data_IF_663369768938
#
_entry.id   IF_663369768938
#
_cell.length_a   1.000
_cell.length_b   1.000
_cell.length_c   1.000
_cell.angle_alpha   90.00
_cell.angle_beta   90.00
_cell.angle_gamma   90.00
#
_symmetry.space_group_name_H-M   'P 1'
#
loop_
_entity.id
_entity.type
_entity.pdbx_description
1 polymer ?
#
# COMPACT_ATOMS: atom_id res chain seq x y z
N UNK A 1 -47.35 -80.19 24.06
CA UNK A 1 -45.72 -80.68 24.43
C UNK A 1 -45.13 -79.62 24.00
N UNK A 2 -44.37 -78.80 24.61
CA UNK A 2 -44.14 -77.76 24.21
C UNK A 2 -42.49 -78.17 24.43
N UNK A 3 -41.63 -77.94 23.43
CA UNK A 3 -39.95 -78.58 23.76
C UNK A 3 -39.39 -77.78 23.99
N UNK A 4 -38.69 -78.13 25.45
CA UNK A 4 -37.68 -76.78 26.43
C UNK A 4 -36.57 -76.59 25.65
N UNK A 5 -36.68 -75.16 24.96
CA UNK A 5 -35.76 -74.92 24.38
C UNK A 5 -34.48 -74.64 25.02
N UNK A 6 -35.25 -74.13 26.84
CA UNK A 6 -33.86 -74.21 27.61
C UNK A 6 -32.61 -75.22 27.95
N UNK A 7 -33.48 -76.18 27.69
CA UNK A 7 -32.58 -78.00 27.94
C UNK A 7 -31.44 -77.41 26.52
N UNK A 8 -32.08 -77.32 25.04
CA UNK A 8 -31.44 -77.08 24.40
C UNK A 8 -29.50 -76.13 24.43
N UNK A 9 -30.19 -74.95 25.23
CA UNK A 9 -28.75 -74.10 25.28
C UNK A 9 -27.96 -74.25 26.37
N UNK A 10 -28.26 -75.26 27.14
CA UNK A 10 -27.16 -76.08 28.21
C UNK A 10 -26.28 -76.94 27.66
N UNK A 11 -26.68 -77.59 26.51
CA UNK A 11 -25.78 -78.74 25.79
C UNK A 11 -24.76 -77.55 25.01
N UNK A 12 -25.04 -76.84 24.80
CA UNK A 12 -23.87 -75.93 23.95
C UNK A 12 -22.68 -75.33 24.61
N UNK A 13 -23.21 -75.14 26.34
CA UNK A 13 -21.94 -74.53 27.06
C UNK A 13 -21.40 -75.81 27.52
N UNK A 14 -21.51 -77.25 27.17
CA UNK A 14 -20.45 -78.38 27.79
C UNK A 14 -19.81 -78.51 26.04
N UNK A 15 -19.97 -77.82 25.31
CA UNK A 15 -19.29 -78.34 24.03
C UNK A 15 -17.69 -76.98 24.11
N UNK A 16 -16.94 -77.69 24.78
CA UNK A 16 -15.49 -77.15 24.58
C UNK A 16 -15.54 -77.03 23.22
N UNK A 17 -14.74 -75.85 22.25
CA UNK A 17 -14.68 -75.33 21.13
C UNK A 17 -13.87 -76.11 20.83
N UNK A 18 -13.20 -76.93 19.84
CA UNK A 18 -12.23 -77.40 19.16
C UNK A 18 -11.15 -76.69 18.44
N UNK A 19 -10.58 -75.54 19.34
CA UNK A 19 -9.33 -74.43 18.89
C UNK A 19 -8.57 -75.60 18.86
N UNK A 20 -7.83 -76.19 18.01
CA UNK A 20 -6.90 -75.81 17.26
C UNK A 20 -7.20 -75.54 15.20
N UNK A 21 -7.10 -74.74 14.96
CA UNK A 21 -6.97 -74.40 13.45
C UNK A 21 -5.28 -74.39 13.33
N UNK A 22 -4.08 -74.75 12.97
CA UNK A 22 -3.19 -75.10 12.72
C UNK A 22 -2.66 -74.61 11.57
N UNK A 23 -3.75 -74.61 10.85
CA UNK A 23 -3.16 -74.10 9.54
C UNK A 23 -4.04 -72.95 9.12
N UNK A 24 -4.26 -72.00 10.17
CA UNK A 24 -4.40 -70.69 10.01
C UNK A 24 -4.02 -69.92 9.69
N UNK A 25 -2.73 -70.08 11.12
CA UNK A 25 -1.61 -69.73 11.38
C UNK A 25 -0.44 -69.54 9.66
N UNK A 26 -0.24 -71.03 9.33
CA UNK A 26 0.48 -71.06 8.34
C UNK A 26 0.28 -70.60 6.96
N UNK A 27 -1.19 -70.27 6.86
CA UNK A 27 -1.36 -69.20 5.46
C UNK A 27 -0.63 -67.68 6.01
N UNK A 28 0.60 -67.16 5.98
CA UNK A 28 0.68 -66.30 5.46
C UNK A 28 0.05 -65.80 3.82
N UNK A 29 -0.62 -64.34 4.42
CA UNK A 29 -0.88 -63.70 3.23
C UNK A 29 0.49 -63.91 1.94
N UNK A 30 0.53 -64.37 0.58
CA UNK A 30 1.48 -64.14 -0.01
C UNK A 30 1.67 -62.97 -0.55
N UNK A 31 2.66 -62.21 0.02
CA UNK A 31 2.59 -61.00 -0.99
C UNK A 31 2.32 -60.73 -2.65
N UNK A 32 1.00 -60.09 -3.14
CA UNK A 32 0.96 -59.81 -4.15
C UNK A 32 2.47 -59.06 -4.95
N UNK A 33 2.64 -59.57 -6.01
CA UNK A 33 3.68 -58.94 -6.60
C UNK A 33 3.26 -57.77 -7.10
N UNK A 34 4.15 -56.47 -6.78
CA UNK A 34 3.78 -54.99 -7.02
C UNK A 34 3.12 -55.44 -8.39
N UNK A 35 2.00 -54.33 -8.17
CA UNK A 35 1.19 -54.12 -9.84
C UNK A 35 1.83 -53.04 -10.38
N UNK A 36 2.36 -53.83 -11.39
CA UNK A 36 3.51 -53.04 -12.70
C UNK A 36 2.41 -52.07 -12.57
N UNK A 37 0.87 -51.97 -12.45
CA UNK A 37 0.53 -50.46 -12.89
C UNK A 37 1.18 -49.38 -11.94
N UNK A 38 0.98 -49.80 -10.74
CA UNK A 38 0.83 -48.39 -9.75
C UNK A 38 2.51 -48.00 -9.90
N UNK A 39 4.01 -48.46 -9.98
CA UNK A 39 4.94 -47.59 -10.50
C UNK A 39 5.04 -46.46 -11.72
N UNK A 40 3.93 -46.93 -12.77
CA UNK A 40 3.96 -46.10 -14.04
C UNK A 40 2.46 -44.67 -13.45
N UNK A 41 1.68 -45.30 -12.68
CA UNK A 41 1.34 -44.29 -12.01
C UNK A 41 1.72 -43.57 -10.87
N UNK A 42 2.29 -43.77 -10.25
CA UNK A 42 3.05 -42.94 -9.58
C UNK A 42 4.36 -42.04 -10.42
N UNK A 43 4.70 -42.69 -11.38
CA UNK A 43 5.59 -41.41 -12.09
C UNK A 43 4.68 -40.60 -12.97
N UNK A 44 3.41 -40.72 -13.38
CA UNK A 44 3.13 -39.97 -14.05
C UNK A 44 2.37 -39.09 -13.07
N UNK A 45 2.04 -39.05 -11.89
CA UNK A 45 1.63 -38.29 -11.24
C UNK A 45 2.53 -37.08 -10.84
N UNK A 46 3.78 -37.72 -10.55
CA UNK A 46 5.14 -36.80 -10.46
C UNK A 46 5.51 -35.91 -11.51
N UNK A 47 5.51 -36.64 -12.61
CA UNK A 47 5.80 -35.95 -14.18
C UNK A 47 4.71 -34.84 -13.93
N UNK A 48 3.39 -35.12 -13.74
CA UNK A 48 2.05 -34.45 -14.00
C UNK A 48 2.20 -32.85 -12.90
N UNK A 49 2.73 -33.25 -11.58
CA UNK A 49 3.02 -31.48 -10.63
C UNK A 49 3.82 -31.16 -11.01
N UNK A 50 4.91 -31.99 -11.52
CA UNK A 50 6.41 -31.32 -11.87
C UNK A 50 6.17 -30.36 -13.33
N UNK A 51 5.08 -30.63 -14.39
CA UNK A 51 4.56 -29.85 -15.51
C UNK A 51 3.72 -28.51 -15.02
N UNK A 52 3.21 -29.14 -14.28
CA UNK A 52 1.91 -28.11 -13.84
C UNK A 52 2.69 -27.03 -12.61
N UNK A 53 3.59 -27.32 -11.85
CA UNK A 53 4.58 -26.52 -11.03
C UNK A 53 5.54 -25.48 -12.11
N UNK A 54 6.05 -26.17 -13.11
CA UNK A 54 7.17 -25.39 -14.03
C UNK A 54 5.63 -24.39 -14.79
N UNK A 55 4.74 -24.92 -15.46
CA UNK A 55 3.80 -24.24 -15.82
C UNK A 55 3.07 -22.72 -15.05
N UNK A 56 3.19 -22.77 -13.82
CA UNK A 56 2.50 -21.76 -12.54
C UNK A 56 4.14 -20.84 -12.75
N UNK A 57 5.38 -21.49 -12.61
CA UNK A 57 6.23 -20.85 -12.65
C UNK A 57 6.63 -19.74 -14.25
N UNK A 58 6.34 -19.96 -15.17
CA UNK A 58 6.40 -20.01 -16.36
C UNK A 58 5.52 -18.99 -16.56
N UNK A 59 4.34 -18.60 -15.77
CA UNK A 59 2.96 -18.16 -15.91
C UNK A 59 3.32 -16.78 -15.19
N UNK A 60 3.95 -17.28 -13.80
CA UNK A 60 4.45 -16.10 -12.98
C UNK A 60 5.52 -14.97 -13.08
N UNK A 61 6.33 -15.81 -14.16
CA UNK A 61 7.20 -15.10 -14.96
C UNK A 61 6.89 -14.14 -15.71
N UNK A 62 5.62 -14.84 -16.55
CA UNK A 62 5.16 -14.19 -17.89
C UNK A 62 4.69 -13.53 -17.54
N UNK A 63 3.56 -13.37 -16.84
CA UNK A 63 2.81 -12.11 -15.72
C UNK A 63 3.15 -11.33 -14.37
N UNK A 64 4.75 -11.40 -14.37
CA UNK A 64 5.23 -10.25 -13.93
C UNK A 64 5.68 -9.46 -15.12
N UNK A 65 4.42 -8.12 -15.30
CA UNK A 65 4.49 -7.21 -16.29
C UNK A 65 6.11 -6.37 -15.61
N UNK A 66 7.42 -6.31 -16.55
CA UNK A 66 8.18 -5.39 -16.27
C UNK A 66 7.26 -4.58 -15.41
N UNK A 67 7.36 -3.88 -14.06
CA UNK A 67 6.35 -2.22 -13.81
C UNK A 67 6.65 -1.66 -15.38
N UNK A 68 5.75 -0.87 -16.03
CA UNK A 68 6.14 -0.30 -16.65
C UNK A 68 6.17 1.53 -15.87
N UNK A 69 7.41 1.28 -16.26
CA UNK A 69 8.02 2.22 -15.46
C UNK A 69 7.38 3.58 -16.24
N UNK A 70 6.04 3.64 -15.10
CA UNK A 70 5.20 4.91 -15.72
C UNK A 70 6.39 6.04 -15.43
N UNK A 71 6.96 7.02 -16.29
CA UNK A 71 7.86 8.02 -16.10
C UNK A 71 7.03 8.86 -14.89
N UNK A 72 7.59 8.61 -13.34
CA UNK A 72 7.64 9.18 -12.49
C UNK A 72 6.71 10.43 -13.02
N UNK A 73 5.50 10.59 -12.33
CA UNK A 73 5.04 12.14 -12.36
C UNK A 73 6.01 13.35 -12.26
N UNK A 74 5.62 14.11 -12.09
CA UNK A 74 6.82 15.11 -11.53
C UNK A 74 6.68 15.19 -10.65
N UNK A 75 7.95 15.00 -9.34
CA UNK A 75 8.14 14.33 -8.15
C UNK A 75 9.05 13.53 -7.57
N UNK A 76 8.94 13.15 -6.67
CA UNK A 76 9.69 12.03 -5.77
C UNK A 76 9.11 10.53 -6.17
N UNK A 77 8.29 10.74 -6.77
CA UNK A 77 7.24 8.93 -6.91
C UNK A 77 6.36 8.71 -5.97
N UNK A 78 6.03 9.38 -4.66
CA UNK A 78 5.12 9.07 -3.83
C UNK A 78 3.69 9.65 -4.18
N UNK A 79 3.18 8.94 -3.38
CA UNK A 79 1.77 9.80 -3.17
C UNK A 79 1.72 10.72 -1.98
N UNK A 80 1.45 11.99 -1.81
CA UNK A 80 1.12 12.81 -0.92
C UNK A 80 0.24 13.01 -0.47
N UNK A 81 -0.70 12.81 0.37
CA UNK A 81 -1.95 13.34 0.56
C UNK A 81 -2.28 13.87 2.14
N UNK A 82 -3.26 14.55 2.24
CA UNK A 82 -4.01 14.88 3.60
C UNK A 82 -4.54 13.82 4.56
N UNK A 83 -3.99 13.25 5.59
CA UNK A 83 -4.53 12.62 6.60
C UNK A 83 -5.25 13.86 8.18
N UNK A 84 -6.38 13.31 8.54
CA UNK A 84 -7.13 13.54 9.38
C UNK A 84 -6.24 13.19 10.78
N UNK A 85 -5.57 14.38 11.56
CA UNK A 85 -4.43 13.71 12.83
C UNK A 85 -5.55 13.41 13.98
N UNK A 86 -6.73 13.55 13.77
CA UNK A 86 -7.72 13.22 15.05
C UNK A 86 -9.32 13.06 14.46
N UNK A 87 -10.07 11.95 15.54
CA UNK A 87 -11.52 12.21 14.53
C UNK A 87 -12.18 13.03 15.01
N UNK A 88 -12.64 13.90 13.36
CA UNK A 88 -13.72 15.27 13.73
C UNK A 88 -13.04 16.71 12.80
N UNK A 89 -13.04 17.64 12.68
CA UNK A 89 -12.72 18.65 11.88
C UNK A 89 -11.27 19.03 12.02
N UNK A 90 -10.58 18.03 12.84
CA UNK A 90 -9.17 18.32 13.63
C UNK A 90 -7.98 18.87 12.57
N UNK A 91 -6.91 19.41 13.15
CA UNK A 91 -5.68 19.29 12.40
C UNK A 91 -4.96 18.20 11.42
N UNK A 92 -4.74 18.23 10.38
CA UNK A 92 -4.24 17.68 9.35
C UNK A 92 -2.83 17.58 9.54
N UNK A 93 -2.09 16.04 8.75
CA UNK A 93 -0.77 15.97 8.54
C UNK A 93 -0.56 15.36 7.03
N UNK A 94 0.19 15.70 6.51
CA UNK A 94 1.08 14.99 5.46
C UNK A 94 1.48 14.24 5.73
N UNK A 95 0.99 13.04 4.80
CA UNK A 95 1.72 11.47 4.71
C UNK A 95 1.70 11.36 3.35
N UNK A 96 2.95 10.14 3.43
CA UNK A 96 3.83 10.13 2.17
C UNK A 96 3.22 8.61 1.86
N UNK A 97 3.01 7.77 0.28
CA UNK A 97 2.66 6.44 0.54
C UNK A 97 3.82 5.91 -1.01
N UNK A 98 3.56 5.36 -1.07
CA UNK A 98 4.21 4.26 -2.11
C UNK A 98 3.00 4.01 -3.32
N UNK A 99 3.51 3.96 -4.40
CA UNK A 99 1.82 4.02 -5.45
C UNK A 99 1.22 2.37 -5.15
N UNK A 100 2.09 1.91 -4.96
CA UNK A 100 1.21 0.52 -4.50
C UNK A 100 1.00 -0.07 -3.15
N UNK A 101 0.53 1.35 -2.05
CA UNK A 101 -0.19 1.61 -1.09
C UNK A 101 0.64 1.42 0.20
N UNK A 102 2.40 0.90 0.12
CA UNK A 102 3.72 0.04 0.83
C UNK A 102 4.17 1.70 1.49
N UNK A 103 5.01 1.41 1.91
CA UNK A 103 6.13 2.92 2.30
C UNK A 103 5.69 3.70 3.06
N UNK A 104 4.12 4.02 3.96
CA UNK A 104 3.87 4.99 4.71
C UNK A 104 4.84 5.34 5.64
N UNK A 105 4.74 7.04 5.63
CA UNK A 105 5.40 7.49 6.60
C UNK A 105 4.59 8.96 6.45
N UNK A 106 4.70 9.28 7.98
CA UNK A 106 4.56 10.38 8.00
C UNK A 106 5.52 11.68 7.68
N UNK A 107 4.74 12.71 6.98
CA UNK A 107 6.22 14.04 6.76
C UNK A 107 5.91 15.31 7.41
N UNK A 108 4.91 15.40 7.71
CA UNK A 108 4.95 16.70 9.06
C UNK A 108 5.02 16.12 10.36
N UNK A 109 5.64 16.59 11.06
CA UNK A 109 5.90 16.20 12.50
C UNK A 109 4.93 16.78 13.50
N UNK A 110 4.16 18.01 13.10
CA UNK A 110 3.09 18.39 14.10
C UNK A 110 1.89 18.28 13.02
N UNK A 111 0.36 18.42 13.75
CA UNK A 111 -0.83 18.28 13.01
C UNK A 111 -0.79 20.02 12.60
N UNK A 112 -1.17 20.44 11.71
CA UNK A 112 -1.70 21.34 10.99
C UNK A 112 -2.41 21.74 9.70
N UNK A 113 -2.80 22.79 9.23
CA UNK A 113 -3.68 22.63 8.91
C UNK A 113 -3.28 22.61 6.98
N UNK A 114 -3.01 21.98 6.51
CA UNK A 114 -2.01 21.68 4.84
C UNK A 114 -3.41 21.04 3.96
N UNK A 115 -2.96 21.22 2.87
CA UNK A 115 -4.01 21.25 1.36
C UNK A 115 -3.53 21.51 0.48
N UNK A 116 -3.74 20.92 -0.74
CA UNK A 116 -3.02 21.07 -1.87
C UNK A 116 -1.55 20.83 -2.42
N UNK A 117 -0.89 19.64 -1.74
CA UNK A 117 0.47 19.08 -1.61
C UNK A 117 0.61 18.72 -3.32
N UNK A 118 1.97 19.72 -3.84
CA UNK A 118 2.49 19.28 -4.64
C UNK A 118 3.50 19.31 -5.07
N UNK A 119 4.48 18.18 -5.36
CA UNK A 119 5.99 18.21 -5.38
C UNK A 119 6.41 19.02 -6.39
N UNK A 120 7.57 19.80 -6.58
CA UNK A 120 8.72 20.28 -7.32
C UNK A 120 9.12 18.85 -8.44
N UNK A 121 9.27 19.09 -9.71
CA UNK A 121 9.26 18.19 -10.56
C UNK A 121 10.78 17.29 -10.38
N UNK A 122 11.82 17.76 -9.88
CA UNK A 122 13.06 16.85 -9.16
C UNK A 122 12.66 16.57 -7.63
N UNK A 123 11.50 16.56 -7.29
CA UNK A 123 10.94 15.85 -6.24
C UNK A 123 11.21 16.14 -4.69
N UNK A 124 12.53 17.24 -4.66
CA UNK A 124 13.38 17.64 -3.34
C UNK A 124 12.67 18.89 -2.50
N UNK A 125 11.30 19.60 -2.99
CA UNK A 125 10.86 20.17 -2.40
C UNK A 125 9.08 19.94 -2.53
N UNK A 126 8.04 19.94 -1.54
CA UNK A 126 7.26 20.12 -1.56
C UNK A 126 6.14 21.57 -1.51
N UNK A 127 6.10 22.34 -2.37
CA UNK A 127 4.71 23.65 -2.09
C UNK A 127 3.30 22.34 -1.80
N UNK A 128 2.93 23.29 -0.96
CA UNK A 128 1.49 23.25 -0.23
C UNK A 128 0.67 24.68 -0.11
N UNK A 129 -0.92 24.35 0.34
CA UNK A 129 -1.57 25.11 1.05
C UNK A 129 -1.55 25.64 2.43
N UNK A 130 -1.17 25.92 3.19
CA UNK A 130 -1.15 26.06 4.80
C UNK A 130 -2.32 27.22 5.03
N UNK A 131 -3.18 26.81 6.16
CA UNK A 131 -3.62 27.89 6.45
C UNK A 131 -3.27 28.38 8.07
N UNK A 132 -3.10 29.53 8.13
CA UNK A 132 -3.39 30.13 9.27
C UNK A 132 -3.88 31.41 10.27
N UNK A 133 -3.64 31.22 11.06
CA UNK A 133 -4.73 32.22 12.13
C UNK A 133 -5.59 31.62 12.09
N UNK A 134 -6.87 32.74 11.72
CA UNK A 134 -8.35 32.66 11.48
C UNK A 134 -8.97 31.80 10.91
N UNK A 135 -7.80 31.67 9.80
CA UNK A 135 -8.58 31.08 8.22
C UNK A 135 -7.88 31.38 6.93
N UNK A 136 -6.98 32.42 6.82
CA UNK A 136 -6.10 32.96 5.81
C UNK A 136 -5.07 32.25 5.26
N UNK A 137 -5.18 31.59 3.99
CA UNK A 137 -4.34 30.53 3.74
C UNK A 137 -2.91 31.58 2.75
N UNK A 138 -1.81 30.56 3.09
CA UNK A 138 -0.55 31.23 1.97
C UNK A 138 0.05 29.55 1.40
N UNK A 139 0.88 29.96 0.46
CA UNK A 139 1.88 28.75 -0.20
C UNK A 139 2.88 28.73 0.79
N UNK A 140 3.18 27.33 1.29
CA UNK A 140 4.40 27.26 2.25
C UNK A 140 4.83 26.38 1.18
N UNK A 141 6.21 25.74 1.62
CA UNK A 141 7.47 24.72 0.98
C UNK A 141 7.68 24.43 1.99
N UNK A 142 8.12 22.90 2.22
CA UNK A 142 9.00 22.36 2.66
C UNK A 142 9.72 21.35 1.80
N UNK A 143 10.87 20.63 2.93
CA UNK A 143 12.10 19.98 1.48
C UNK A 143 11.25 18.16 1.59
N UNK A 144 11.79 17.66 1.10
CA UNK A 144 10.71 16.10 0.77
C UNK A 144 11.44 15.39 1.83
N UNK A 145 11.99 15.15 2.91
CA UNK A 145 11.78 14.51 4.22
C UNK A 145 11.07 15.47 5.56
N UNK A 146 10.35 16.36 5.03
CA UNK A 146 8.97 17.25 5.99
C UNK A 146 9.96 18.14 6.51
N UNK A 147 11.37 18.52 6.80
CA UNK A 147 11.87 19.59 6.96
C UNK A 147 11.54 20.46 6.82
N UNK A 148 12.30 22.00 6.93
CA UNK A 148 12.21 23.01 6.76
C UNK A 148 11.04 24.15 6.61
N UNK A 149 9.27 23.73 6.17
CA UNK A 149 8.21 24.18 6.29
C UNK A 149 8.75 25.64 6.63
N UNK A 150 8.28 26.44 5.22
CA UNK A 150 8.56 27.84 5.53
C UNK A 150 7.52 28.28 4.43
N UNK A 151 6.29 29.43 5.18
CA UNK A 151 5.97 30.42 3.87
C UNK A 151 6.70 30.92 2.70
N UNK A 152 5.76 30.44 1.80
CA UNK A 152 6.61 31.30 0.49
C UNK A 152 5.75 32.59 -0.32
N UNK A 153 4.52 32.41 0.03
CA UNK A 153 3.62 33.67 0.03
C UNK A 153 3.42 34.52 1.42
N UNK A 154 2.84 35.43 1.43
CA UNK A 154 3.07 36.47 2.23
C UNK A 154 1.58 37.09 1.69
N UNK A 155 0.30 36.80 2.30
CA UNK A 155 -0.96 37.10 1.85
C UNK A 155 -1.72 37.18 3.44
N UNK A 156 -2.19 38.76 3.39
CA UNK A 156 -2.55 38.93 5.00
C UNK A 156 -3.96 39.72 4.52
N UNK A 157 -4.99 40.20 5.44
CA UNK A 157 -5.91 41.06 5.34
C UNK A 157 -5.60 42.10 5.99
N UNK A 158 -5.87 43.15 4.89
CA UNK A 158 -7.08 43.38 4.18
C UNK A 158 -6.67 43.58 2.83
N UNK A 159 -5.10 43.06 2.79
CA UNK A 159 -5.07 42.93 1.14
C UNK A 159 -4.99 41.99 0.24
N UNK A 160 -5.01 40.50 1.23
CA UNK A 160 -5.59 39.26 0.22
C UNK A 160 -6.31 38.60 1.85
N UNK A 161 -6.98 37.47 0.91
CA UNK A 161 -7.75 36.73 2.14
C UNK A 161 -7.24 35.34 1.65
N UNK A 162 -6.69 34.75 0.47
CA UNK A 162 -6.58 33.02 0.38
C UNK A 162 -4.97 33.32 -0.44
N UNK A 163 -4.12 32.80 -0.02
CA UNK A 163 -3.64 31.78 -1.53
C UNK A 163 -3.61 30.38 -1.90
N UNK A 164 -4.34 29.55 -2.57
CA UNK A 164 -4.01 28.15 -2.57
C UNK A 164 -3.66 27.82 -4.01
N UNK A 165 -3.91 26.07 -4.37
CA UNK A 165 -3.73 25.93 -5.48
C UNK A 165 -2.22 26.23 -6.13
N UNK A 166 -1.07 26.08 -5.48
CA UNK A 166 -0.05 25.63 -6.09
C UNK A 166 0.77 24.89 -7.34
N UNK A 167 0.76 25.38 -8.18
CA UNK A 167 1.43 24.06 -9.45
C UNK A 167 2.94 24.95 -10.11
N UNK A 168 3.99 23.84 -10.02
CA UNK A 168 5.28 23.66 -10.22
C UNK A 168 5.41 23.89 -11.76
N UNK A 169 6.21 24.82 -12.13
CA UNK A 169 6.38 24.69 -13.68
C UNK A 169 7.27 23.36 -14.30
N UNK A 170 7.43 23.10 -15.41
CA UNK A 170 7.95 21.47 -15.45
C UNK A 170 9.32 21.50 -15.42
N UNK A 171 10.19 23.03 -15.14
CA UNK A 171 11.03 22.47 -15.37
C UNK A 171 11.84 23.25 -13.82
N UNK A 172 10.61 23.25 -12.65
CA UNK A 172 11.00 23.12 -11.34
C UNK A 172 10.89 25.06 -11.05
N UNK A 173 11.68 25.76 -12.35
CA UNK A 173 12.19 27.00 -11.81
C UNK A 173 11.01 28.44 -11.14
N UNK A 174 9.64 27.59 -11.56
CA UNK A 174 8.45 28.30 -11.36
C UNK A 174 7.75 27.93 -10.07
N UNK A 175 6.85 28.74 -9.60
CA UNK A 175 5.79 28.06 -9.05
C UNK A 175 4.52 29.09 -9.41
N UNK A 176 2.97 28.78 -9.62
CA UNK A 176 2.07 29.52 -9.67
C UNK A 176 1.22 28.96 -9.06
N UNK A 177 -0.16 30.01 -8.16
CA UNK A 177 -0.90 29.82 -7.65
C UNK A 177 -2.51 30.66 -7.69
N UNK A 178 -3.31 30.57 -7.21
CA UNK A 178 -4.48 31.42 -6.99
C UNK A 178 -4.46 32.39 -5.53
N UNK A 179 -5.13 33.47 -5.74
CA UNK A 179 -5.37 34.29 -4.89
C UNK A 179 -6.10 35.03 -4.90
N UNK A 180 -6.75 35.48 -4.27
CA UNK A 180 -7.94 36.08 -3.66
C UNK A 180 -7.18 37.17 -2.79
N UNK A 181 -7.87 38.70 -3.78
CA UNK A 181 -7.45 40.17 -3.18
C UNK A 181 -8.42 40.28 -2.29
N UNK A 182 -8.40 40.89 -1.01
CA UNK A 182 -9.00 41.86 -0.09
C UNK A 182 -9.46 43.22 -0.63
N UNK A 183 -8.73 43.72 -1.52
CA UNK A 183 -9.32 45.17 -1.50
C UNK A 183 -9.83 45.65 -2.44
N UNK A 184 -10.96 45.80 -1.55
CA UNK A 184 -12.65 46.46 -2.16
C UNK A 184 -13.60 45.94 -2.42
N UNK A 185 -14.99 46.85 -2.71
CA UNK A 185 -16.09 46.05 -2.76
C UNK A 185 -16.49 44.48 -3.95
N UNK A 186 -15.48 44.37 -4.16
CA UNK A 186 -15.07 42.93 -5.38
C UNK A 186 -13.74 42.20 -4.64
N UNK A 187 -14.17 41.06 -5.01
CA UNK A 187 -13.04 39.96 -4.15
C UNK A 187 -12.87 39.15 -5.98
N UNK A 188 -11.71 39.94 -6.41
CA UNK A 188 -11.21 39.29 -7.58
C UNK A 188 -9.86 38.11 -7.27
N UNK A 189 -10.43 36.83 -7.58
CA UNK A 189 -9.62 36.06 -7.89
C UNK A 189 -8.30 36.13 -8.75
N UNK A 190 -7.14 35.68 -8.90
CA UNK A 190 -5.89 35.95 -10.18
C UNK A 190 -4.77 34.73 -9.85
N UNK A 191 -4.55 34.96 -10.53
CA UNK A 191 -3.48 33.61 -10.85
C UNK A 191 -1.71 34.80 -10.70
N UNK A 192 -1.26 34.36 -10.11
CA UNK A 192 0.18 34.48 -9.67
C UNK A 192 1.46 33.50 -9.92
N UNK A 193 2.28 33.98 -10.41
CA UNK A 193 3.81 33.53 -10.64
C UNK A 193 4.93 34.14 -10.25
N UNK A 194 5.80 33.33 -10.00
CA UNK A 194 7.27 33.58 -8.96
C UNK A 194 8.50 32.57 -8.97
N UNK A 195 9.73 32.89 -8.93
CA UNK A 195 10.64 31.80 -8.84
C UNK A 195 10.10 30.78 -7.88
N UNK A 196 10.49 29.72 -8.16
CA UNK A 196 10.89 28.46 -6.77
C UNK A 196 11.61 28.78 -5.55
N UNK A 197 12.82 29.56 -6.07
CA UNK A 197 13.98 29.72 -5.03
C UNK A 197 13.49 31.26 -4.24
N UNK A 198 13.95 31.10 -2.97
CA UNK A 198 13.73 32.42 -2.76
C UNK A 198 14.75 33.62 -3.37
N UNK A 199 14.06 34.54 -4.19
CA UNK A 199 15.60 35.78 -4.51
C UNK A 199 16.60 35.82 -3.30
N UNK A 200 17.93 35.26 -2.97
CA UNK A 200 18.77 35.52 -2.70
C UNK A 200 19.42 36.95 -3.48
N UNK A 201 18.56 38.20 -3.06
CA UNK A 201 19.12 39.55 -3.44
C UNK A 201 20.58 39.44 -2.87
N UNK A 202 21.84 39.46 -3.42
CA UNK A 202 22.47 40.33 -3.11
C UNK A 202 22.61 41.79 -2.79
N UNK A 203 22.43 42.37 -1.80
CA UNK A 203 22.38 44.16 -1.92
C UNK A 203 23.14 44.79 -2.87
N UNK A 204 22.62 45.10 -3.86
CA UNK A 204 23.31 45.83 -4.69
C UNK A 204 24.35 47.93 -3.66
N UNK A 205 25.31 47.14 -3.82
CA UNK A 205 26.04 48.66 -3.25
C UNK A 205 26.37 48.61 -1.78
N UNK A 206 27.73 47.43 -1.38
CA UNK A 206 28.71 48.38 -0.47
C UNK A 206 30.21 47.55 -1.52
N UNK A 207 30.06 48.87 -2.54
CA UNK A 207 32.06 49.24 -2.66
C UNK A 207 31.75 50.61 -1.92
N UNK A 208 32.35 50.81 -0.62
CA UNK A 208 33.42 51.52 0.09
C UNK A 208 33.97 51.03 1.40
#
# INVERSE_FOLDING_TARGET
MMVDVERLFRTLDELESPVTWPDVEARQPGTLPPNPGSERKILATVVALAVAIAGIAIAVRAFRHPALQQPLGPGNGLITYVESAEPGNGPWRLVDIEPDGSGRRLLTAEPGRYADPVWSPDGSKLALTLTVGTGTTRIAMMNADGSGLTEFTHCDPPECLSDTSPAWAPDGSRIAWARVSGAGAVIPESIFVQGGERPTLPLPGLAF
#
